data_IF_550523456889
#
_entry.id   IF_550523456889
#
_cell.length_a   1.000
_cell.length_b   1.000
_cell.length_c   1.000
_cell.angle_alpha   90.00
_cell.angle_beta   90.00
_cell.angle_gamma   90.00
#
_symmetry.space_group_name_H-M   'P 1'
#
loop_
_entity.id
_entity.type
_entity.pdbx_description
1 polymer ?
#
# COMPACT_ATOMS: atom_id res chain seq x y z
N UNK A 1 35.82 -21.32 2.17
CA UNK A 1 35.36 -22.19 2.82
C UNK A 1 34.18 -21.24 3.65
N UNK A 2 34.62 -20.74 4.83
CA UNK A 2 33.52 -20.28 6.03
C UNK A 2 32.97 -19.48 4.92
N UNK A 3 33.09 -18.73 4.54
CA UNK A 3 32.47 -17.18 4.01
C UNK A 3 31.95 -17.40 2.60
N UNK A 4 32.02 -18.34 1.98
CA UNK A 4 30.61 -19.06 0.67
C UNK A 4 29.70 -19.69 1.64
N UNK A 5 29.73 -20.19 3.23
CA UNK A 5 28.49 -20.82 3.76
C UNK A 5 27.75 -19.38 4.03
N UNK A 6 28.61 -18.85 5.10
CA UNK A 6 27.93 -17.53 5.32
C UNK A 6 27.49 -16.42 4.36
N UNK A 7 27.89 -16.33 3.09
CA UNK A 7 27.42 -15.39 2.11
C UNK A 7 26.07 -16.42 1.82
N UNK A 8 25.95 -17.97 1.33
CA UNK A 8 24.85 -18.58 1.20
C UNK A 8 23.38 -18.11 2.48
N UNK A 9 24.18 -17.81 3.30
CA UNK A 9 22.92 -17.81 4.85
C UNK A 9 22.39 -16.35 4.81
N UNK A 10 23.44 -15.44 4.49
CA UNK A 10 22.79 -13.97 4.19
C UNK A 10 22.15 -14.07 2.80
N UNK A 11 21.79 -14.79 1.64
CA UNK A 11 21.69 -14.99 0.20
C UNK A 11 19.88 -15.21 0.88
N UNK A 12 20.00 -16.58 1.79
CA UNK A 12 18.40 -16.82 1.85
C UNK A 12 18.03 -15.46 2.69
N UNK A 13 18.40 -15.31 4.10
CA UNK A 13 17.84 -14.63 4.79
C UNK A 13 17.50 -12.76 3.92
N UNK A 14 18.15 -12.63 2.54
CA UNK A 14 18.02 -11.40 2.24
C UNK A 14 16.37 -12.12 1.25
N UNK A 15 16.37 -13.29 1.03
CA UNK A 15 15.23 -13.60 -0.23
C UNK A 15 13.89 -13.40 0.48
N UNK A 16 14.00 -13.53 2.19
CA UNK A 16 13.01 -13.91 3.07
C UNK A 16 12.03 -12.65 3.39
N UNK A 17 13.40 -12.01 3.31
CA UNK A 17 12.97 -10.18 4.07
C UNK A 17 12.52 -9.85 2.60
N UNK A 18 12.96 -9.49 1.07
CA UNK A 18 12.77 -9.57 -0.01
C UNK A 18 10.86 -9.90 -0.43
N UNK A 19 10.75 -10.85 0.01
CA UNK A 19 9.31 -12.09 -0.37
C UNK A 19 8.40 -10.79 0.66
N UNK A 20 8.98 -11.11 2.10
CA UNK A 20 7.98 -9.99 3.11
C UNK A 20 7.76 -8.66 2.87
N UNK A 21 9.00 -7.75 2.27
CA UNK A 21 8.63 -6.91 1.94
C UNK A 21 7.61 -6.77 1.32
N UNK A 22 7.57 -7.71 0.27
CA UNK A 22 7.14 -7.37 -1.03
C UNK A 22 5.58 -7.23 -1.21
N UNK A 23 5.52 -8.38 -0.33
CA UNK A 23 4.52 -8.78 -0.58
C UNK A 23 3.32 -8.04 0.22
N UNK A 24 3.74 -6.95 1.82
CA UNK A 24 3.59 -6.59 2.82
C UNK A 24 3.23 -5.14 1.78
N UNK A 25 4.21 -4.53 0.86
CA UNK A 25 3.72 -3.59 -0.17
C UNK A 25 2.65 -3.75 -0.56
N UNK A 26 2.17 -4.80 -1.25
CA UNK A 26 1.31 -5.04 -2.25
C UNK A 26 -0.25 -5.20 -1.46
N UNK A 27 -0.11 -5.51 -0.11
CA UNK A 27 -1.22 -5.75 0.61
C UNK A 27 -1.45 -4.21 0.97
N UNK A 28 -0.59 -3.49 1.60
CA UNK A 28 -0.57 -2.02 1.39
C UNK A 28 -1.43 -1.38 -0.09
N UNK A 29 -0.89 -1.59 -0.90
CA UNK A 29 -1.44 -1.11 -2.30
C UNK A 29 -3.01 -1.70 -2.54
N UNK A 30 -3.13 -3.30 -2.53
CA UNK A 30 -4.36 -3.26 -2.78
C UNK A 30 -5.72 -2.61 -1.41
N UNK A 31 -5.30 -2.72 -0.04
CA UNK A 31 -5.69 -2.08 0.51
C UNK A 31 -6.74 -0.34 0.42
N UNK A 32 -5.25 0.05 -0.30
CA UNK A 32 -5.64 1.35 -0.75
C UNK A 32 -6.48 1.81 -1.86
N UNK A 33 -6.44 0.62 -2.69
CA UNK A 33 -7.33 0.60 -4.24
C UNK A 33 -8.52 0.36 -3.16
N UNK A 34 -8.59 -0.61 -2.44
CA UNK A 34 -10.32 -0.80 -2.15
C UNK A 34 -11.14 0.09 -0.88
N UNK A 35 -9.77 1.03 -0.40
CA UNK A 35 -10.36 2.30 0.24
C UNK A 35 -11.15 3.31 -0.85
N UNK A 36 -9.88 3.54 -1.89
CA UNK A 36 -10.45 4.33 -3.16
C UNK A 36 -11.01 4.36 -3.91
N UNK A 37 -11.28 2.95 -4.11
CA UNK A 37 -12.81 2.27 -5.13
C UNK A 37 -14.18 2.09 -4.79
N UNK A 38 -14.06 1.87 -2.91
CA UNK A 38 -15.46 1.88 -2.51
C UNK A 38 -15.62 2.31 -1.16
N UNK A 39 -14.34 2.53 -0.73
CA UNK A 39 -14.63 2.91 1.33
C UNK A 39 -15.26 5.00 0.29
N UNK A 40 -14.34 5.36 -0.33
CA UNK A 40 -14.34 6.46 -0.70
C UNK A 40 -15.46 7.66 -0.90
N UNK A 41 -16.14 6.47 -2.53
CA UNK A 41 -17.30 6.98 -2.73
C UNK A 41 -18.55 6.67 -2.41
N UNK A 42 -18.98 5.55 -1.33
CA UNK A 42 -19.85 5.21 -0.88
C UNK A 42 -19.69 6.73 0.48
N UNK A 43 -18.92 7.00 1.21
CA UNK A 43 -18.53 8.12 2.42
C UNK A 43 -19.11 9.12 1.20
N UNK A 44 -18.23 10.15 0.19
CA UNK A 44 -18.99 11.00 -0.52
C UNK A 44 -20.03 11.35 -0.81
N UNK A 45 -20.79 9.75 -1.26
CA UNK A 45 -21.94 10.11 -1.84
C UNK A 45 -23.03 10.27 -0.70
N UNK A 46 -22.68 9.42 0.49
CA UNK A 46 -23.40 9.72 2.11
C UNK A 46 -23.47 11.17 2.13
N UNK A 47 -22.61 11.44 2.21
CA UNK A 47 -21.89 12.93 2.81
C UNK A 47 -22.84 13.58 2.24
N UNK A 48 -22.37 13.95 0.67
CA UNK A 48 -23.24 14.58 0.00
C UNK A 48 -24.74 14.45 0.19
N UNK A 49 -25.67 13.19 0.32
CA UNK A 49 -27.33 13.27 0.97
C UNK A 49 -27.58 13.74 1.83
N UNK A 50 -26.40 13.92 3.28
CA UNK A 50 -26.59 14.48 4.55
C UNK A 50 -26.62 16.05 4.21
N UNK A 51 -25.91 16.40 2.87
CA UNK A 51 -25.68 18.08 3.10
C UNK A 51 -27.09 18.23 2.64
N UNK A 52 -27.24 17.84 1.80
CA UNK A 52 -29.02 18.53 0.93
C UNK A 52 -29.98 18.15 2.43
N UNK A 53 -30.00 17.18 3.37
CA UNK A 53 -30.96 17.43 4.87
C UNK A 53 -30.50 18.53 5.53
N UNK A 54 -29.01 19.22 5.27
CA UNK A 54 -28.84 20.64 6.36
C UNK A 54 -29.14 21.49 5.88
N UNK A 55 -28.73 21.47 3.73
CA UNK A 55 -29.58 22.87 3.27
C UNK A 55 -30.96 22.88 3.32
N UNK A 56 -31.49 21.72 3.54
CA UNK A 56 -33.41 21.89 3.58
C UNK A 56 -33.63 22.37 5.23
N UNK A 57 -33.17 21.81 5.97
CA UNK A 57 -33.21 22.52 7.60
C UNK A 57 -32.96 24.02 7.79
N UNK A 58 -31.65 24.08 7.06
CA UNK A 58 -31.27 26.04 7.02
C UNK A 58 -32.45 26.77 6.57
N UNK A 59 -32.51 26.11 5.19
CA UNK A 59 -33.72 27.08 4.40
C UNK A 59 -35.10 27.31 5.44
N UNK A 60 -35.59 26.22 6.15
CA UNK A 60 -36.65 26.02 7.08
C UNK A 60 -36.42 26.50 8.14
N UNK A 61 -35.24 27.27 8.47
CA UNK A 61 -34.78 27.78 9.76
C UNK A 61 -34.69 29.15 9.64
N UNK A 62 -34.25 29.83 8.13
CA UNK A 62 -34.43 31.20 7.90
C UNK A 62 -35.32 31.47 7.23
N UNK A 63 -36.35 30.89 6.73
CA UNK A 63 -38.06 30.99 6.56
C UNK A 63 -38.95 31.19 7.30
N UNK A 64 -38.64 30.31 9.04
CA UNK A 64 -39.24 30.85 10.70
C UNK A 64 -38.64 31.86 11.15
N UNK A 65 -37.47 32.24 10.96
CA UNK A 65 -36.37 33.69 11.21
C UNK A 65 -37.34 34.41 10.75
N UNK A 66 -37.66 34.64 8.91
CA UNK A 66 -38.36 36.12 8.64
C UNK A 66 -39.70 35.89 9.03
N UNK A 67 -40.57 34.71 9.30
CA UNK A 67 -42.00 34.70 9.52
C UNK A 67 -42.24 35.55 11.31
N UNK A 68 -40.92 35.24 12.31
CA UNK A 68 -41.29 35.81 13.44
C UNK A 68 -41.09 37.39 14.20
N UNK A 69 -41.47 38.13 12.60
CA UNK A 69 -41.88 39.50 12.75
C UNK A 69 -42.52 39.85 13.34
N UNK A 70 -42.38 41.03 14.93
CA UNK A 70 -43.26 41.04 15.97
C UNK A 70 -43.66 42.86 15.69
N UNK A 71 -44.67 43.34 15.68
CA UNK A 71 -44.58 44.43 15.08
C UNK A 71 -44.15 45.22 14.00
N UNK A 72 -43.26 46.00 13.17
CA UNK A 72 -42.83 46.96 12.19
C UNK A 72 -41.58 46.44 12.13
N UNK A 73 -40.85 45.75 13.39
CA UNK A 73 -39.59 45.07 13.41
C UNK A 73 -39.06 43.89 12.03
N UNK A 74 -38.57 44.09 11.20
CA UNK A 74 -38.18 42.95 10.74
C UNK A 74 -36.73 41.98 11.02
N UNK A 75 -36.76 40.96 11.46
CA UNK A 75 -35.08 40.21 11.98
C UNK A 75 -34.61 40.15 10.57
N UNK A 76 -33.19 40.62 10.73
CA UNK A 76 -32.19 40.87 9.67
C UNK A 76 -32.25 39.02 9.80
N UNK A 77 -32.10 38.10 10.33
CA UNK A 77 -31.85 36.54 10.09
C UNK A 77 -30.56 36.41 9.67
N UNK A 78 -29.51 36.72 10.60
CA UNK A 78 -27.95 37.14 9.93
C UNK A 78 -27.70 35.56 10.37
N UNK A 79 -27.49 34.92 11.45
CA UNK A 79 -27.43 33.45 11.78
C UNK A 79 -27.80 32.75 10.69
N UNK A 80 -28.68 32.53 10.57
CA UNK A 80 -29.30 31.77 9.76
C UNK A 80 -29.12 31.63 8.27
N UNK A 81 -29.20 33.26 7.72
CA UNK A 81 -27.88 33.55 6.43
C UNK A 81 -26.76 32.64 6.53
N UNK A 82 -25.69 32.99 7.11
CA UNK A 82 -24.57 32.61 7.64
C UNK A 82 -24.73 30.86 7.69
N UNK A 83 -25.65 30.35 8.23
CA UNK A 83 -25.92 28.85 8.38
C UNK A 83 -26.17 28.37 7.10
N UNK A 84 -27.36 28.69 6.34
CA UNK A 84 -27.40 28.13 5.23
C UNK A 84 -26.56 28.36 3.85
N UNK A 85 -25.12 29.29 3.87
CA UNK A 85 -24.67 29.47 3.14
C UNK A 85 -23.25 28.76 3.42
N UNK A 86 -22.76 28.44 4.78
CA UNK A 86 -22.12 27.56 4.93
C UNK A 86 -22.67 25.75 4.94
N UNK A 87 -23.69 25.77 5.01
CA UNK A 87 -24.61 24.63 3.88
C UNK A 87 -24.71 24.31 3.03
N UNK A 88 -24.39 25.17 2.06
CA UNK A 88 -24.09 24.91 0.69
C UNK A 88 -22.61 24.93 0.14
N UNK A 89 -21.77 25.30 0.87
CA UNK A 89 -20.83 25.78 1.20
C UNK A 89 -19.97 24.32 0.94
N UNK A 90 -20.73 23.51 1.95
CA UNK A 90 -20.04 22.05 2.33
C UNK A 90 -20.68 21.11 1.10
N UNK A 91 -22.00 21.05 0.67
CA UNK A 91 -22.72 20.46 -0.28
C UNK A 91 -21.20 20.59 -1.23
N UNK A 92 -20.91 22.13 -1.99
CA UNK A 92 -19.77 22.34 -3.21
C UNK A 92 -18.96 21.70 -2.97
N UNK A 93 -18.41 21.70 -1.71
CA UNK A 93 -17.19 20.47 -1.08
C UNK A 93 -17.39 19.65 -1.57
N UNK A 94 -18.29 18.80 -1.18
CA UNK A 94 -18.98 17.39 -1.24
C UNK A 94 -18.86 17.11 -2.49
N UNK A 95 -19.61 17.87 -3.79
CA UNK A 95 -19.31 17.65 -4.92
C UNK A 95 -18.38 17.71 -5.39
N UNK A 96 -17.37 18.52 -5.28
CA UNK A 96 -15.29 18.11 -6.03
C UNK A 96 -15.12 17.48 -5.39
N UNK A 97 -15.63 16.39 -4.26
CA UNK A 97 -14.21 15.24 -3.58
C UNK A 97 -15.35 14.41 -4.29
N UNK A 98 -16.45 14.02 -4.66
CA UNK A 98 -16.70 13.13 -5.11
C UNK A 98 -16.40 13.17 -6.57
N UNK A 99 -15.82 14.38 -7.48
CA UNK A 99 -15.34 13.98 -8.76
C UNK A 99 -13.72 14.09 -8.59
N UNK A 100 -13.17 14.40 -7.70
CA UNK A 100 -11.93 14.23 -7.43
C UNK A 100 -11.72 12.57 -7.04
N UNK A 101 -12.51 12.29 -6.16
CA UNK A 101 -12.12 10.62 -6.15
C UNK A 101 -12.52 9.67 -7.37
N UNK A 102 -13.61 10.12 -7.70
CA UNK A 102 -13.77 9.20 -9.58
C UNK A 102 -12.36 9.59 -10.30
N UNK A 103 -11.88 10.53 -10.31
CA UNK A 103 -10.82 10.78 -10.84
C UNK A 103 -9.00 10.12 -10.58
N UNK A 104 -8.89 10.65 -8.91
CA UNK A 104 -7.74 9.77 -8.30
C UNK A 104 -7.97 8.42 -8.72
N UNK A 105 -9.36 7.03 -8.36
CA UNK A 105 -9.49 6.38 -8.44
C UNK A 105 -8.92 5.64 -9.84
N UNK A 106 -9.52 6.30 -11.18
CA UNK A 106 -8.54 6.18 -12.74
C UNK A 106 -7.29 6.15 -12.80
N UNK A 107 -6.40 7.16 -12.01
CA UNK A 107 -5.13 7.73 -12.02
C UNK A 107 -4.21 6.29 -11.22
N UNK A 108 -4.51 6.63 -9.78
CA UNK A 108 -4.14 5.40 -9.28
C UNK A 108 -4.22 4.09 -9.52
N UNK A 109 -5.48 3.57 -10.35
CA UNK A 109 -5.22 2.13 -11.13
C UNK A 109 -4.39 2.05 -11.85
N UNK A 110 -4.22 2.70 -12.85
CA UNK A 110 -2.94 3.29 -13.67
C UNK A 110 -2.03 2.64 -13.34
N UNK A 111 -1.75 3.72 -12.33
CA UNK A 111 -0.24 3.84 -11.87
C UNK A 111 0.21 2.31 -11.03
N UNK A 112 -0.86 1.42 -10.50
CA UNK A 112 -0.78 0.52 -9.91
C UNK A 112 -0.33 -0.88 -11.05
N UNK A 113 -1.15 -0.75 -12.02
CA UNK A 113 -0.79 -1.98 -12.93
C UNK A 113 -0.04 -1.34 -13.72
N UNK A 114 1.01 -0.51 -14.05
CA UNK A 114 2.28 -0.12 -14.28
C UNK A 114 3.40 -0.71 -13.14
N UNK A 115 3.42 -0.30 -12.03
CA UNK A 115 3.68 -0.97 -10.59
C UNK A 115 3.98 -2.18 -10.67
N UNK A 116 3.03 -2.72 -11.14
CA UNK A 116 2.58 -4.38 -10.85
C UNK A 116 3.67 -5.05 -11.86
N UNK A 117 3.57 -4.73 -12.52
CA UNK A 117 4.19 -5.16 -14.11
C UNK A 117 6.22 -5.21 -13.85
N UNK A 118 6.34 -4.13 -13.11
CA UNK A 118 7.79 -4.04 -12.19
C UNK A 118 7.99 -4.84 -10.98
N UNK A 119 7.04 -4.97 -10.54
CA UNK A 119 7.20 -5.92 -8.95
C UNK A 119 6.95 -7.37 -9.65
N UNK A 120 6.05 -7.73 -10.21
CA UNK A 120 5.89 -9.06 -10.74
C UNK A 120 7.55 -9.86 -11.14
N UNK A 121 8.42 -8.72 -12.15
CA UNK A 121 9.32 -9.23 -12.59
C UNK A 121 10.26 -9.65 -11.47
N UNK A 122 10.49 -9.05 -10.43
CA UNK A 122 11.20 -8.48 -9.02
C UNK A 122 10.70 -10.20 -8.19
N UNK A 123 9.58 -9.93 -7.90
CA UNK A 123 9.08 -11.59 -7.43
C UNK A 123 9.38 -12.90 -8.07
N UNK A 124 9.12 -12.71 -9.54
CA UNK A 124 9.34 -14.07 -10.55
C UNK A 124 10.93 -14.13 -10.21
N UNK A 125 11.80 -13.42 -10.12
CA UNK A 125 13.37 -13.32 -9.58
C UNK A 125 13.53 -14.17 -8.21
N UNK A 126 13.06 -13.91 -7.31
CA UNK A 126 12.73 -14.05 -5.76
C UNK A 126 12.76 -15.32 -5.59
N UNK A 127 11.53 -15.90 -6.57
CA UNK A 127 10.54 -17.00 -6.39
C UNK A 127 11.28 -18.54 -7.41
N UNK A 128 11.82 -18.07 -8.43
CA UNK A 128 12.73 -18.79 -9.07
C UNK A 128 13.95 -18.93 -9.28
N UNK A 129 14.78 -17.50 -10.01
CA UNK A 129 16.28 -17.57 -9.90
C UNK A 129 16.88 -17.61 -8.84
N UNK A 130 16.38 -17.34 -8.00
CA UNK A 130 17.42 -17.00 -6.83
C UNK A 130 17.35 -19.00 -6.00
N UNK A 131 16.54 -19.41 -6.32
CA UNK A 131 16.91 -20.95 -5.97
C UNK A 131 18.10 -21.75 -6.77
N UNK A 132 18.05 -21.21 -7.96
CA UNK A 132 18.84 -21.32 -9.26
C UNK A 132 20.03 -21.17 -8.44
N UNK A 133 20.52 -19.73 -8.12
CA UNK A 133 21.92 -19.53 -7.54
C UNK A 133 21.94 -19.66 -6.50
N UNK A 134 21.33 -20.39 -5.68
CA UNK A 134 21.47 -21.49 -4.09
C UNK A 134 22.01 -22.07 -4.72
N UNK A 135 21.64 -22.87 -5.02
CA UNK A 135 21.80 -24.56 -6.47
C UNK A 135 23.14 -24.32 -6.81
N UNK A 136 23.39 -22.99 -7.14
CA UNK A 136 25.13 -23.16 -7.94
C UNK A 136 26.07 -23.21 -7.10
N UNK A 137 25.77 -21.81 -5.62
CA UNK A 137 26.39 -21.54 -4.64
C UNK A 137 27.00 -22.81 -3.79
N UNK A 138 25.66 -23.82 -3.47
CA UNK A 138 26.00 -25.64 -2.91
C UNK A 138 26.46 -26.42 -4.00
N UNK A 139 27.13 -26.35 -5.24
CA UNK A 139 27.49 -26.72 -6.14
C UNK A 139 29.31 -26.44 -5.45
N UNK A 140 29.25 -25.58 -5.63
CA UNK A 140 30.36 -24.70 -5.60
C UNK A 140 30.95 -25.17 -4.48
N UNK A 141 30.45 -24.85 -3.54
CA UNK A 141 31.11 -25.11 -1.76
C UNK A 141 31.36 -26.97 -1.81
N UNK A 142 30.37 -27.93 -1.97
CA UNK A 142 30.81 -29.34 -2.39
C UNK A 142 31.85 -29.27 -2.95
N UNK A 143 31.92 -28.85 -3.91
CA UNK A 143 32.94 -29.19 -4.66
C UNK A 143 34.73 -28.62 -4.69
N UNK A 144 34.31 -27.48 -3.74
CA UNK A 144 35.56 -26.94 -2.71
C UNK A 144 35.96 -27.74 -1.85
N UNK A 145 35.35 -28.33 -0.94
CA UNK A 145 35.62 -29.47 0.55
C UNK A 145 35.64 -31.00 -0.18
N UNK A 146 35.58 -31.29 -1.31
CA UNK A 146 35.47 -32.30 -2.13
C UNK A 146 37.41 -32.14 -2.45
N UNK A 147 37.72 -31.46 -3.08
CA UNK A 147 39.06 -30.59 -3.24
C UNK A 147 39.78 -31.02 -2.08
N UNK A 148 39.42 -30.23 -0.92
CA UNK A 148 40.08 -29.90 0.58
C UNK A 148 40.50 -31.45 1.35
N UNK A 149 39.31 -32.35 0.74
CA UNK A 149 39.43 -33.72 1.15
C UNK A 149 40.50 -34.52 0.10
N UNK A 150 40.38 -34.45 -0.10
CA UNK A 150 41.96 -35.19 -1.47
C UNK A 150 43.13 -34.44 -1.47
N UNK A 151 43.33 -33.13 -0.93
CA UNK A 151 44.42 -32.66 -0.43
C UNK A 151 44.85 -33.06 1.22
N UNK A 152 43.67 -33.12 1.91
CA UNK A 152 43.77 -33.73 3.43
C UNK A 152 44.66 -35.02 3.30
N UNK A 153 43.97 -36.18 2.19
CA UNK A 153 44.22 -37.57 2.24
C UNK A 153 45.70 -37.73 1.57
N UNK A 154 46.11 -37.14 0.67
CA UNK A 154 47.63 -36.91 -0.14
C UNK A 154 48.41 -36.47 1.05
N UNK A 155 48.48 -36.01 1.99
CA UNK A 155 49.47 -35.23 3.24
C UNK A 155 49.42 -35.83 4.57
N UNK A 156 48.17 -37.49 4.43
CA UNK A 156 48.62 -38.34 5.29
C UNK A 156 49.95 -39.18 5.24
N UNK A 157 50.67 -39.00 6.40
CA UNK A 157 52.40 -39.70 5.96
C UNK A 157 51.58 -41.15 6.10
N UNK A 158 52.44 -41.97 5.01
CA UNK A 158 52.51 -43.21 4.99
C UNK A 158 52.77 -44.47 6.40
N UNK A 159 51.97 -45.47 7.14
CA UNK A 159 52.49 -45.92 8.14
C UNK A 159 53.85 -46.49 7.79
N UNK A 160 54.84 -46.26 9.07
CA UNK A 160 56.20 -47.02 9.14
C UNK A 160 56.00 -48.36 8.77
N UNK A 161 56.99 -48.70 7.96
CA UNK A 161 57.26 -50.19 7.63
C UNK A 161 57.62 -50.84 8.96
N UNK A 162 56.71 -52.15 9.18
CA UNK A 162 56.92 -53.20 10.19
C UNK A 162 58.25 -54.10 9.64
N UNK A 163 59.17 -53.87 10.69
CA UNK A 163 60.26 -54.36 10.46
C UNK A 163 59.91 -56.20 10.63
#
# INVERSE_FOLDING_TARGET
LAAMREFKVRLLEFADVAEDVAASLQQQVLSFLDWLEHDRPIFWKNYMLRSFDVIAQARSDLERCKMRSVGDHRPTCYEEKLALDAAKQRLQMAQEKVEEVSRWTSFVRHEIDEHDGRRGALQRYIESDFAKTIATLERMIAAIEAYAEIEAAAEEPAPPPTA
#
